data_IF_617144811148
#
_entry.id   IF_617144811148
#
_cell.length_a   1.000
_cell.length_b   1.000
_cell.length_c   1.000
_cell.angle_alpha   90.00
_cell.angle_beta   90.00
_cell.angle_gamma   90.00
#
_symmetry.space_group_name_H-M   'P 1'
#
loop_
_entity.id
_entity.type
_entity.pdbx_description
1 polymer ?
#
# COMPACT_ATOMS: atom_id res chain seq x y z
N UNK A 1 6.89 9.92 7.63
CA UNK A 1 6.28 9.13 7.24
C UNK A 1 4.80 8.76 7.26
N UNK A 2 4.39 8.15 8.24
CA UNK A 2 3.36 8.50 9.41
C UNK A 2 3.70 10.05 10.18
N UNK A 3 2.63 10.25 9.83
CA UNK A 3 2.61 12.01 10.45
C UNK A 3 0.82 11.59 10.76
N UNK A 4 0.67 12.24 12.23
CA UNK A 4 -0.59 12.19 12.53
C UNK A 4 -1.38 13.34 12.02
N UNK A 5 -2.19 13.31 11.53
CA UNK A 5 -2.50 14.29 10.31
C UNK A 5 -4.01 14.17 10.54
N UNK A 6 -4.31 15.70 10.84
CA UNK A 6 -5.59 15.70 11.04
C UNK A 6 -6.49 16.12 9.34
N UNK A 7 -7.33 15.35 9.02
CA UNK A 7 -7.95 15.65 7.56
C UNK A 7 -9.09 17.05 7.97
N UNK A 8 -8.81 18.07 7.26
CA UNK A 8 -9.70 19.17 7.27
C UNK A 8 -11.12 19.03 6.50
N UNK A 9 -12.04 19.23 7.26
CA UNK A 9 -13.44 19.28 6.66
C UNK A 9 -13.64 19.89 5.45
N UNK A 10 -12.68 20.32 4.42
CA UNK A 10 -12.65 20.66 3.25
C UNK A 10 -13.55 19.81 2.33
N UNK A 11 -14.36 20.46 1.27
CA UNK A 11 -14.75 19.32 0.27
C UNK A 11 -13.80 18.68 -0.51
N UNK A 12 -12.36 19.58 -1.09
CA UNK A 12 -11.83 18.68 -1.62
C UNK A 12 -10.94 17.80 -0.51
N UNK A 13 -10.96 18.22 0.60
CA UNK A 13 -10.91 16.32 1.24
C UNK A 13 -11.34 15.47 1.10
N UNK A 14 -12.88 15.62 0.93
CA UNK A 14 -13.59 14.49 0.81
C UNK A 14 -13.26 13.65 -0.31
N UNK A 15 -13.68 14.52 -1.02
CA UNK A 15 -13.89 13.92 -3.00
C UNK A 15 -12.38 13.12 -3.02
N UNK A 16 -11.20 13.56 -1.89
CA UNK A 16 -9.92 12.62 -2.39
C UNK A 16 -10.61 11.51 -0.99
N UNK A 17 -10.91 11.64 -0.05
CA UNK A 17 -11.06 10.20 1.03
C UNK A 17 -11.90 8.94 -0.05
N UNK A 18 -12.99 9.89 -0.52
CA UNK A 18 -14.20 8.97 -0.98
C UNK A 18 -12.98 8.11 -2.28
N UNK A 19 -12.37 8.95 -3.11
CA UNK A 19 -11.43 8.13 -4.47
C UNK A 19 -10.80 7.10 -3.62
N UNK A 20 -10.09 7.92 -2.37
CA UNK A 20 -9.41 6.47 -1.31
C UNK A 20 -10.02 5.10 -0.98
N UNK A 21 -11.19 5.51 -1.11
CA UNK A 21 -12.25 4.44 -0.48
C UNK A 21 -12.06 3.17 -1.03
N UNK A 22 -12.92 3.48 -2.54
CA UNK A 22 -12.91 2.93 -3.61
C UNK A 22 -11.79 1.96 -3.94
N UNK A 23 -10.54 2.19 -3.44
CA UNK A 23 -9.32 1.61 -3.45
C UNK A 23 -9.74 0.01 -2.59
N UNK A 24 -10.17 0.15 -1.58
CA UNK A 24 -10.22 -0.92 -0.72
C UNK A 24 -11.64 -1.78 -0.73
N UNK A 25 -12.21 -1.08 -1.91
CA UNK A 25 -14.21 -1.53 -2.17
C UNK A 25 -13.83 -3.58 -2.64
N UNK A 26 -14.30 -4.29 -1.87
CA UNK A 26 -14.13 -6.15 -2.34
C UNK A 26 -14.05 -6.27 -3.91
N UNK A 27 -12.87 -6.35 -4.03
CA UNK A 27 -12.94 -6.95 -5.68
C UNK A 27 -13.71 -8.60 -6.12
N UNK A 28 -14.89 -8.48 -6.31
CA UNK A 28 -15.79 -9.69 -6.14
C UNK A 28 -15.95 -10.22 -7.49
N UNK A 29 -15.35 -9.99 -8.68
CA UNK A 29 -14.81 -10.47 -10.08
C UNK A 29 -14.47 -11.56 -9.96
N UNK A 30 -13.43 -12.12 -9.09
CA UNK A 30 -12.55 -13.83 -9.10
C UNK A 30 -13.29 -14.82 -8.48
N UNK A 31 -14.94 -14.18 -7.87
CA UNK A 31 -15.63 -14.95 -6.99
C UNK A 31 -17.11 -15.26 -8.23
N UNK A 32 -17.15 -14.09 -9.30
CA UNK A 32 -19.09 -14.16 -9.96
C UNK A 32 -18.75 -15.04 -11.19
N UNK A 33 -17.65 -15.27 -11.82
CA UNK A 33 -17.26 -16.01 -12.83
C UNK A 33 -18.21 -17.41 -13.31
N UNK A 34 -18.48 -18.21 -12.72
CA UNK A 34 -19.89 -19.08 -12.92
C UNK A 34 -20.82 -19.10 -11.93
N UNK A 35 -21.28 -18.25 -10.81
CA UNK A 35 -21.44 -18.74 -9.34
C UNK A 35 -22.79 -18.03 -8.51
N UNK A 36 -23.24 -16.70 -9.81
CA UNK A 36 -24.07 -15.74 -8.52
C UNK A 36 -24.44 -15.69 -7.78
N UNK A 37 -25.97 -16.44 -7.68
CA UNK A 37 -26.87 -16.32 -6.35
C UNK A 37 -26.57 -17.18 -4.71
N UNK A 38 -25.74 -18.33 -5.23
CA UNK A 38 -25.08 -18.60 -4.07
C UNK A 38 -23.91 -18.10 -3.17
N UNK A 39 -22.72 -17.34 -4.00
CA UNK A 39 -21.68 -16.75 -3.76
C UNK A 39 -22.22 -15.31 -2.77
N UNK A 40 -23.58 -15.01 -3.39
CA UNK A 40 -24.01 -13.61 -2.73
C UNK A 40 -24.30 -14.28 -1.38
N UNK A 41 -25.48 -15.50 -1.30
CA UNK A 41 -25.38 -15.51 -0.01
C UNK A 41 -24.63 -16.25 1.23
N UNK A 42 -23.47 -16.16 0.82
CA UNK A 42 -21.73 -16.79 1.21
C UNK A 42 -21.83 -15.87 1.85
N UNK A 43 -21.59 -14.61 0.83
CA UNK A 43 -20.69 -13.35 1.30
C UNK A 43 -21.45 -12.95 2.36
N UNK A 44 -23.14 -12.89 2.05
CA UNK A 44 -23.74 -12.49 3.08
C UNK A 44 -23.43 -13.22 4.53
N UNK A 45 -23.83 -14.18 4.24
CA UNK A 45 -23.47 -14.79 5.93
C UNK A 45 -22.01 -14.78 6.42
N UNK A 46 -20.92 -14.73 5.64
CA UNK A 46 -19.69 -14.38 6.14
C UNK A 46 -19.86 -13.06 6.89
N UNK A 47 -20.22 -11.92 5.83
CA UNK A 47 -20.05 -10.92 6.84
C UNK A 47 -21.00 -10.65 7.92
N UNK A 48 -22.04 -11.40 8.00
CA UNK A 48 -22.44 -11.34 9.50
C UNK A 48 -21.55 -11.44 10.53
N UNK A 49 -22.05 -11.07 11.96
CA UNK A 49 -20.98 -11.33 13.10
C UNK A 49 -20.92 -12.22 13.49
N UNK A 50 -21.87 -13.55 13.83
CA UNK A 50 -21.25 -15.31 13.35
C UNK A 50 -20.17 -15.27 12.23
N UNK A 51 -20.50 -15.03 10.86
CA UNK A 51 -19.58 -14.85 9.69
C UNK A 51 -18.05 -14.81 9.99
N UNK A 52 -18.38 -13.24 10.90
CA UNK A 52 -16.73 -12.55 11.02
C UNK A 52 -16.23 -13.25 12.13
N UNK A 53 -16.77 -13.77 13.11
CA UNK A 53 -16.63 -14.29 14.57
C UNK A 53 -15.65 -15.74 13.76
N UNK A 54 -16.16 -16.30 13.01
CA UNK A 54 -15.94 -17.97 12.53
C UNK A 54 -14.68 -17.34 11.56
N UNK A 55 -14.37 -16.26 10.82
CA UNK A 55 -13.28 -15.65 9.94
C UNK A 55 -12.02 -15.79 11.11
N UNK A 56 -12.51 -14.59 12.18
CA UNK A 56 -11.45 -14.53 12.91
C UNK A 56 -11.18 -15.34 13.84
N UNK A 57 -11.73 -16.40 14.42
CA UNK A 57 -11.38 -17.55 15.37
C UNK A 57 -10.63 -18.18 13.98
N UNK A 58 -10.39 -18.59 12.87
CA UNK A 58 -9.58 -19.04 12.05
C UNK A 58 -8.43 -18.62 11.79
N UNK A 59 -8.32 -17.18 12.28
CA UNK A 59 -6.63 -16.33 12.07
C UNK A 59 -6.25 -16.47 13.67
N UNK A 60 -7.27 -16.80 14.39
CA UNK A 60 -6.52 -16.48 15.95
C UNK A 60 -5.38 -17.33 16.30
N UNK A 61 -5.42 -18.41 16.09
CA UNK A 61 -4.62 -19.70 16.20
C UNK A 61 -3.37 -19.35 15.46
N UNK A 62 -3.18 -19.29 14.04
CA UNK A 62 -2.16 -18.46 13.12
C UNK A 62 -1.18 -17.61 13.54
N UNK A 63 -1.98 -16.48 14.01
CA UNK A 63 -1.92 -15.50 14.13
C UNK A 63 -0.88 -15.41 15.92
N UNK A 64 -1.82 -16.56 16.84
CA UNK A 64 -0.85 -16.99 17.97
C UNK A 64 0.32 -17.73 17.67
N UNK A 65 0.45 -18.61 16.61
CA UNK A 65 1.71 -18.85 15.72
C UNK A 65 2.61 -18.08 15.17
N UNK A 66 2.39 -17.08 14.61
CA UNK A 66 3.13 -16.10 13.83
C UNK A 66 3.76 -15.85 15.30
N UNK A 67 3.90 -14.97 16.07
CA UNK A 67 4.24 -14.88 17.34
C UNK A 67 5.87 -15.46 17.51
N UNK A 68 6.09 -16.68 16.79
CA UNK A 68 7.52 -17.15 16.98
C UNK A 68 8.26 -17.07 15.80
N UNK A 69 7.82 -17.98 14.69
CA UNK A 69 8.83 -17.70 13.87
C UNK A 69 8.81 -17.35 12.11
N UNK A 70 7.91 -17.68 11.75
CA UNK A 70 8.46 -17.57 10.19
C UNK A 70 8.18 -16.46 9.23
N UNK A 71 7.28 -15.33 9.72
CA UNK A 71 7.70 -14.02 9.06
C UNK A 71 8.80 -13.42 9.90
N UNK A 72 9.22 -13.64 11.12
CA UNK A 72 10.45 -12.71 11.36
C UNK A 72 11.53 -13.22 10.69
N UNK A 73 11.59 -14.71 10.58
CA UNK A 73 12.83 -15.76 9.95
C UNK A 73 12.91 -15.67 8.47
N UNK A 74 11.51 -15.23 7.70
CA UNK A 74 11.49 -14.89 6.30
C UNK A 74 11.67 -13.70 5.85
N UNK A 75 11.51 -12.53 6.93
CA UNK A 75 12.16 -11.27 6.26
C UNK A 75 13.89 -11.08 6.85
N UNK A 76 14.00 -11.77 7.84
CA UNK A 76 15.27 -11.64 8.47
C UNK A 76 16.81 -12.42 7.91
N UNK A 77 15.92 -13.49 6.79
CA UNK A 77 16.53 -14.20 5.67
C UNK A 77 17.10 -13.43 4.20
N UNK A 78 15.95 -12.72 4.20
CA UNK A 78 15.82 -11.69 3.11
C UNK A 78 16.91 -10.47 3.38
N UNK A 79 17.11 -10.02 4.61
CA UNK A 79 18.03 -9.16 5.26
C UNK A 79 19.64 -9.68 5.77
N UNK A 80 19.57 -11.26 5.69
CA UNK A 80 20.60 -12.09 6.45
C UNK A 80 22.08 -11.81 6.35
N UNK A 81 22.49 -11.26 5.49
CA UNK A 81 24.08 -10.87 5.36
C UNK A 81 23.77 -9.51 5.75
N UNK A 82 23.40 -8.62 5.93
CA UNK A 82 23.46 -7.22 6.60
C UNK A 82 23.60 -7.66 8.45
N UNK A 83 24.85 -8.07 8.68
CA UNK A 83 25.27 -7.49 10.19
C UNK A 83 24.68 -6.48 10.39
N UNK A 84 24.28 -6.36 11.71
CA UNK A 84 23.86 -5.21 12.71
C UNK A 84 22.56 -4.52 11.89
N UNK A 85 21.59 -5.03 11.21
CA UNK A 85 20.15 -4.52 10.73
C UNK A 85 19.53 -4.35 12.08
N UNK A 86 18.64 -5.27 12.48
CA UNK A 86 17.82 -5.44 13.71
C UNK A 86 18.45 -6.75 14.42
N UNK A 87 18.84 -6.41 15.72
CA UNK A 87 19.16 -7.30 16.73
C UNK A 87 18.20 -8.04 17.12
N UNK A 88 18.33 -9.64 17.41
CA UNK A 88 16.77 -10.38 17.78
C UNK A 88 15.90 -9.90 18.71
N UNK A 89 16.49 -8.81 19.29
CA UNK A 89 15.39 -8.04 20.56
C UNK A 89 14.63 -7.16 19.93
N UNK A 90 14.79 -6.18 18.60
CA UNK A 90 14.11 -5.56 17.98
C UNK A 90 13.25 -6.43 16.92
N UNK A 91 13.83 -6.72 16.76
CA UNK A 91 12.90 -7.76 15.78
C UNK A 91 11.80 -8.32 16.00
N UNK A 92 11.90 -8.72 17.10
CA UNK A 92 11.13 -9.06 18.64
C UNK A 92 9.85 -8.18 18.85
N UNK A 93 10.47 -7.16 19.23
CA UNK A 93 9.52 -5.93 19.62
C UNK A 93 8.89 -5.19 18.60
N UNK A 94 9.48 -5.10 16.97
CA UNK A 94 8.28 -4.95 15.58
C UNK A 94 7.63 -5.83 15.62
N UNK A 95 7.93 -7.37 15.68
CA UNK A 95 7.23 -8.53 15.66
C UNK A 95 5.79 -8.22 16.89
N UNK A 96 5.83 -8.07 18.33
CA UNK A 96 5.06 -7.67 18.83
C UNK A 96 4.23 -6.37 18.67
N UNK A 97 4.73 -5.57 17.94
CA UNK A 97 3.86 -4.61 17.72
C UNK A 97 2.83 -4.66 16.69
N UNK A 98 3.70 -5.59 15.68
CA UNK A 98 2.74 -5.84 14.43
C UNK A 98 1.26 -6.64 14.70
N UNK A 99 1.87 -7.75 15.86
CA UNK A 99 0.67 -8.29 16.28
C UNK A 99 -0.13 -7.93 17.19
N UNK A 100 -0.01 -6.84 17.58
CA UNK A 100 -0.83 -5.66 18.31
C UNK A 100 -1.72 -4.95 17.17
N UNK A 101 -1.22 -4.54 16.10
CA UNK A 101 -1.78 -3.95 15.18
C UNK A 101 -2.87 -5.28 14.62
N UNK A 102 -2.31 -6.09 14.28
CA UNK A 102 -3.43 -7.26 13.55
C UNK A 102 -4.26 -7.64 14.83
N UNK A 103 -4.24 -7.74 16.12
CA UNK A 103 -5.27 -7.86 17.26
C UNK A 103 -6.27 -6.88 16.54
N UNK A 104 -5.76 -5.55 16.57
CA UNK A 104 -6.89 -4.69 16.66
C UNK A 104 -7.67 -4.91 15.19
N UNK A 105 -6.74 -4.82 14.63
CA UNK A 105 -7.15 -4.57 13.12
C UNK A 105 -8.80 -5.82 12.81
N UNK A 106 -8.38 -6.87 13.73
CA UNK A 106 -9.08 -8.70 13.66
C UNK A 106 -10.47 -8.42 14.48
N UNK A 107 -10.28 -7.20 15.56
CA UNK A 107 -11.39 -6.65 16.50
C UNK A 107 -12.34 -5.61 15.61
N UNK A 108 -11.73 -4.83 14.72
CA UNK A 108 -12.20 -3.93 13.98
C UNK A 108 -12.88 -4.90 12.99
N UNK A 109 -12.49 -5.82 12.35
CA UNK A 109 -13.25 -6.53 11.86
C UNK A 109 -14.35 -7.36 12.18
N UNK A 110 -14.54 -7.72 13.88
CA UNK A 110 -15.44 -8.09 14.12
C UNK A 110 -16.62 -7.46 14.83
N UNK A 111 -16.09 -5.79 14.66
CA UNK A 111 -17.43 -4.79 14.69
C UNK A 111 -18.52 -5.33 14.03
N UNK A 112 -19.99 -4.71 14.83
CA UNK A 112 -20.85 -4.39 13.61
C UNK A 112 -21.03 -3.37 13.28
N UNK A 113 -21.03 -2.93 11.99
CA UNK A 113 -21.07 -1.98 11.51
C UNK A 113 -22.35 -2.41 10.73
N UNK A 114 -23.57 -1.13 10.62
CA UNK A 114 -24.92 -1.37 10.52
C UNK A 114 -24.82 -1.92 8.83
N UNK A 115 -25.02 -2.83 8.68
CA UNK A 115 -25.25 -3.31 7.31
C UNK A 115 -26.22 -2.66 6.48
N UNK A 116 -26.40 -1.60 5.67
CA UNK A 116 -27.34 -1.20 5.05
C UNK A 116 -27.82 -2.17 4.16
N UNK A 117 -29.28 -2.86 3.98
CA UNK A 117 -29.51 -3.63 3.77
C UNK A 117 -29.65 -3.56 2.65
N UNK A 118 -28.90 -3.60 1.29
CA UNK A 118 -29.01 -3.66 -0.11
C UNK A 118 -30.35 -3.61 -0.02
N UNK A 119 -31.32 -3.09 -0.84
CA UNK A 119 -32.81 -3.34 -1.67
C UNK A 119 -31.91 -4.41 -2.87
N UNK A 120 -32.82 -6.00 -2.79
CA UNK A 120 -32.32 -6.77 -2.90
C UNK A 120 -32.07 -6.85 -4.81
N UNK A 121 -33.15 -6.25 -5.32
CA UNK A 121 -33.58 -5.75 -6.40
C UNK A 121 -32.82 -4.92 -7.15
N UNK A 122 -31.74 -4.38 -6.62
CA UNK A 122 -30.47 -3.58 -7.50
C UNK A 122 -29.08 -3.77 -7.51
N UNK A 123 -29.08 -5.14 -6.80
CA UNK A 123 -27.47 -6.05 -6.76
C UNK A 123 -27.30 -6.89 -7.60
N UNK A 124 -28.40 -7.57 -8.22
CA UNK A 124 -28.09 -8.84 -9.29
C UNK A 124 -27.77 -8.38 -10.69
N UNK A 125 -27.66 -6.11 -10.70
CA UNK A 125 -27.21 -6.15 -11.84
C UNK A 125 -26.18 -5.20 -12.10
N UNK A 126 -24.99 -5.10 -10.63
CA UNK A 126 -24.28 -4.56 -10.86
C UNK A 126 -23.19 -5.02 -9.72
N UNK A 127 -22.95 -6.16 -9.24
CA UNK A 127 -21.96 -6.09 -8.03
C UNK A 127 -20.37 -5.86 -8.65
N UNK A 128 -20.40 -5.11 -9.48
CA UNK A 128 -18.99 -4.15 -9.34
C UNK A 128 -19.02 -2.86 -8.46
N UNK A 129 -19.61 -2.46 -8.38
CA UNK A 129 -19.81 -0.94 -7.92
C UNK A 129 -20.64 -1.26 -6.36
N UNK A 130 -20.12 -1.62 -5.66
CA UNK A 130 -20.84 -2.19 -4.36
C UNK A 130 -19.65 -0.70 -3.17
N UNK A 131 -20.71 -0.28 -2.83
CA UNK A 131 -20.08 0.40 -1.62
C UNK A 131 -19.18 -0.13 0.18
N UNK A 132 -18.43 0.10 0.75
CA UNK A 132 -17.44 -0.63 1.66
C UNK A 132 -18.83 -0.61 2.58
N UNK A 133 -19.47 0.02 2.78
CA UNK A 133 -20.91 0.07 3.93
C UNK A 133 -21.71 -1.51 3.85
N UNK A 134 -21.65 -1.88 2.55
CA UNK A 134 -23.00 -2.91 1.56
C UNK A 134 -22.29 -3.92 2.98
N UNK A 135 -20.79 -4.33 2.92
CA UNK A 135 -20.02 -5.03 3.77
C UNK A 135 -19.44 -4.98 4.53
N UNK A 136 -20.43 -4.11 5.54
CA UNK A 136 -20.48 -3.62 7.05
C UNK A 136 -18.82 -3.48 7.26
N UNK A 137 -18.07 -2.85 6.37
CA UNK A 137 -16.37 -2.01 5.95
C UNK A 137 -16.77 -0.98 6.37
N UNK A 138 -15.95 -0.39 7.81
CA UNK A 138 -16.46 1.01 8.13
C UNK A 138 -15.26 2.02 6.75
N UNK A 139 -15.58 2.94 7.19
CA UNK A 139 -14.89 4.44 6.62
C UNK A 139 -13.75 4.05 6.97
N UNK A 140 -12.45 4.61 6.09
CA UNK A 140 -11.31 4.66 5.95
C UNK A 140 -10.35 5.06 7.00
N UNK A 141 -11.69 6.92 7.26
CA UNK A 141 -11.13 7.26 8.48
C UNK A 141 -10.95 6.92 9.47
N UNK A 142 -12.63 6.26 9.93
CA UNK A 142 -12.65 5.27 11.06
C UNK A 142 -11.46 4.40 11.49
N UNK A 143 -10.92 3.39 10.18
CA UNK A 143 -9.96 2.62 10.15
C UNK A 143 -8.82 3.17 10.67
N UNK A 144 -8.80 4.54 10.08
CA UNK A 144 -7.19 4.77 10.08
C UNK A 144 -7.01 5.66 11.75
N UNK A 145 -8.20 6.32 11.95
CA UNK A 145 -8.16 6.29 13.86
C UNK A 145 -8.15 5.46 14.48
N UNK A 146 -8.69 4.18 14.23
CA UNK A 146 -8.50 3.32 14.90
C UNK A 146 -7.17 2.24 15.12
N UNK A 147 -6.50 2.51 14.16
CA UNK A 147 -4.96 1.69 13.62
C UNK A 147 -4.46 2.56 14.10
N UNK A 148 -4.31 3.84 14.26
CA UNK A 148 -2.94 5.06 14.02
C UNK A 148 -2.12 5.02 15.54
N UNK A 149 -2.64 4.69 16.95
CA UNK A 149 -1.91 4.39 18.01
C UNK A 149 -1.36 3.19 17.77
N UNK A 150 -1.23 2.39 16.82
CA UNK A 150 -1.07 0.84 17.08
C UNK A 150 0.54 1.09 16.02
N UNK A 151 0.17 1.70 15.26
CA UNK A 151 1.43 2.15 13.44
C UNK A 151 2.14 3.34 14.17
N UNK A 152 1.60 3.81 15.33
CA UNK A 152 2.30 5.22 15.62
C UNK A 152 3.75 4.42 17.08
N UNK A 153 3.09 3.24 17.85
CA UNK A 153 4.31 2.83 18.50
C UNK A 153 5.03 1.99 17.33
N UNK A 154 4.64 1.14 16.65
CA UNK A 154 5.39 0.70 15.48
C UNK A 154 6.72 1.52 14.89
N UNK A 155 6.03 2.64 14.83
CA UNK A 155 7.07 3.24 14.18
C UNK A 155 7.89 3.84 15.06
N UNK A 156 7.52 4.07 15.84
CA UNK A 156 8.13 4.71 17.15
C UNK A 156 9.71 4.02 17.42
N UNK A 157 9.32 2.50 17.54
CA UNK A 157 10.45 1.29 17.78
C UNK A 157 11.24 1.22 16.31
N UNK A 158 10.89 1.82 15.42
CA UNK A 158 11.16 1.53 14.30
C UNK A 158 12.70 3.21 14.32
N UNK A 159 12.26 4.04 14.48
CA UNK A 159 12.53 5.36 14.60
C UNK A 159 13.89 5.01 15.71
N UNK A 160 13.61 4.25 17.09
CA UNK A 160 14.38 4.06 18.25
C UNK A 160 15.52 3.17 17.28
N UNK A 161 15.26 2.23 16.00
CA UNK A 161 16.44 1.47 15.88
C UNK A 161 18.14 2.20 14.93
N UNK A 162 17.40 3.53 14.18
CA UNK A 162 18.24 4.35 14.06
C UNK A 162 18.64 4.24 12.21
N UNK A 163 17.87 2.86 11.79
CA UNK A 163 17.85 2.93 10.84
C UNK A 163 16.80 2.25 9.61
N UNK A 164 16.93 2.98 8.95
CA UNK A 164 15.53 3.06 7.52
C UNK A 164 15.29 1.98 6.84
N UNK A 165 16.38 1.12 6.88
CA UNK A 165 16.25 -0.09 6.65
C UNK A 165 15.40 -1.71 7.24
N UNK A 166 15.32 -1.06 8.74
CA UNK A 166 13.84 -1.71 9.65
C UNK A 166 12.13 -0.86 9.12
N UNK A 167 12.28 -0.15 7.93
CA UNK A 167 11.37 0.40 7.79
C UNK A 167 11.00 -0.89 6.59
N UNK A 168 11.79 -1.29 5.45
CA UNK A 168 11.34 -1.94 4.51
C UNK A 168 11.56 -3.26 5.28
N UNK A 169 12.10 -3.91 6.31
CA UNK A 169 11.62 -4.71 6.87
C UNK A 169 10.26 -4.96 7.33
N UNK A 170 9.65 -3.64 8.25
CA UNK A 170 8.28 -3.69 8.93
C UNK A 170 7.30 -4.24 7.65
N UNK A 171 7.38 -3.02 6.15
CA UNK A 171 6.47 -3.44 5.16
C UNK A 171 6.29 -5.27 4.81
N UNK A 172 8.14 -5.65 4.74
CA UNK A 172 7.82 -6.58 3.82
C UNK A 172 7.36 -7.80 5.56
N UNK A 173 7.85 -7.51 6.49
CA UNK A 173 6.33 -8.57 7.52
C UNK A 173 5.26 -8.38 7.44
N UNK A 174 4.70 -7.51 7.50
CA UNK A 174 3.28 -7.38 6.72
C UNK A 174 2.49 -7.79 6.32
N UNK A 175 3.30 -8.12 4.87
CA UNK A 175 3.10 -8.58 3.50
C UNK A 175 3.06 -10.04 3.69
N UNK A 176 4.30 -10.62 4.51
CA UNK A 176 4.63 -12.17 4.71
C UNK A 176 3.32 -12.48 6.02
N UNK A 177 2.92 -11.34 6.84
CA UNK A 177 2.06 -11.94 7.88
C UNK A 177 0.23 -11.89 6.61
N UNK A 178 0.27 -10.74 6.02
CA UNK A 178 -1.16 -10.96 5.63
C UNK A 178 -0.99 -12.32 4.27
N UNK A 179 0.00 -12.52 3.69
CA UNK A 179 0.35 -13.96 2.96
C UNK A 179 -0.66 -15.34 4.45
N UNK A 180 0.62 -15.18 5.07
CA UNK A 180 0.34 -15.95 6.34
C UNK A 180 -1.07 -16.32 6.42
N UNK A 181 -1.78 -15.48 6.97
CA UNK A 181 -3.27 -15.04 7.17
C UNK A 181 -4.56 -15.47 6.53
N UNK A 182 -3.91 -14.99 4.61
CA UNK A 182 -5.16 -15.33 3.70
C UNK A 182 -4.90 -16.69 3.25
N UNK A 183 -3.62 -17.24 3.56
CA UNK A 183 -3.80 -18.64 3.40
C UNK A 183 -4.71 -20.24 3.99
N UNK A 184 -4.87 -19.30 5.47
CA UNK A 184 -5.77 -19.75 6.32
C UNK A 184 -7.80 -19.34 6.11
N UNK A 185 -8.00 -18.99 5.25
CA UNK A 185 -9.16 -18.42 4.89
C UNK A 185 -9.44 -19.34 3.51
N UNK A 186 -10.94 -19.44 3.20
CA UNK A 186 -11.37 -19.06 2.00
C UNK A 186 -11.67 -18.09 1.51
N UNK A 187 -12.15 -18.37 -0.18
CA UNK A 187 -12.18 -17.40 -0.77
C UNK A 187 -13.18 -15.99 -0.59
N UNK A 188 -14.16 -16.58 -0.21
CA UNK A 188 -15.19 -15.61 0.70
C UNK A 188 -14.49 -14.56 1.82
N UNK A 189 -14.09 -15.77 2.87
CA UNK A 189 -13.39 -14.88 3.78
C UNK A 189 -11.97 -14.01 3.56
N UNK A 190 -11.44 -14.40 1.93
CA UNK A 190 -9.93 -13.56 2.06
C UNK A 190 -10.74 -12.39 1.33
N UNK A 191 -12.19 -12.53 0.70
CA UNK A 191 -12.42 -11.18 -0.03
C UNK A 191 -13.13 -10.10 0.85
N UNK A 192 -13.72 -10.74 1.93
CA UNK A 192 -14.09 -9.86 2.92
C UNK A 192 -13.00 -8.94 3.29
N UNK A 193 -11.93 -9.86 4.00
CA UNK A 193 -11.14 -9.05 5.10
C UNK A 193 -9.50 -8.66 4.45
N UNK A 194 -8.98 -8.63 3.13
CA UNK A 194 -8.21 -8.18 2.31
C UNK A 194 -8.42 -6.44 2.43
N UNK A 195 -9.62 -6.09 2.22
CA UNK A 195 -9.81 -4.83 2.31
C UNK A 195 -8.70 -3.84 4.06
N UNK A 196 -8.65 -4.70 4.63
CA UNK A 196 -8.59 -4.70 6.01
C UNK A 196 -7.02 -4.44 6.02
N UNK A 197 -6.27 -6.07 5.44
CA UNK A 197 -4.87 -6.22 5.15
C UNK A 197 -4.47 -5.33 4.36
N UNK A 198 -4.89 -4.84 3.47
CA UNK A 198 -4.21 -3.86 2.20
C UNK A 198 -4.33 -2.69 2.97
N UNK A 199 -5.51 -2.31 3.87
CA UNK A 199 -5.24 -0.70 4.36
C UNK A 199 -4.16 -0.67 4.89
N UNK A 200 -4.11 -1.50 6.28
CA UNK A 200 -2.87 -1.67 7.06
C UNK A 200 -1.14 -1.31 6.17
N UNK A 201 -1.26 -2.18 4.97
CA UNK A 201 0.10 -2.04 4.36
C UNK A 201 0.17 -1.01 3.77
N UNK A 202 -0.55 -0.34 3.00
CA UNK A 202 -0.34 0.75 2.42
C UNK A 202 -0.61 1.94 3.31
N UNK A 203 -1.27 1.76 4.62
CA UNK A 203 -0.84 2.98 5.67
C UNK A 203 0.56 3.43 6.15
N UNK A 204 1.13 2.32 6.00
CA UNK A 204 2.82 2.37 6.68
C UNK A 204 3.91 2.40 4.94
N UNK A 205 3.45 2.73 4.21
CA UNK A 205 3.49 3.25 2.70
C UNK A 205 3.39 4.14 2.35
N UNK A 206 2.08 4.40 2.29
CA UNK A 206 1.29 5.70 1.16
C UNK A 206 0.74 6.54 2.21
N UNK A 207 1.34 8.16 2.26
CA UNK A 207 1.28 9.23 2.88
C UNK A 207 -0.43 9.28 2.32
N UNK A 208 -1.29 8.59 2.47
CA UNK A 208 -3.08 9.04 2.07
C UNK A 208 -3.07 10.66 2.68
N UNK A 209 -3.45 10.07 3.65
CA UNK A 209 -3.71 11.08 5.07
C UNK A 209 -3.39 12.50 4.41
N UNK A 210 -1.96 12.90 4.59
CA UNK A 210 -1.24 13.93 3.89
C UNK A 210 -2.21 14.24 2.67
N UNK A 211 -2.13 13.24 2.06
CA UNK A 211 -2.45 13.86 0.32
C UNK A 211 -3.95 14.68 0.72
N UNK A 212 -4.54 13.69 1.24
CA UNK A 212 -5.89 14.61 1.32
C UNK A 212 -5.71 15.96 2.27
N UNK A 213 -5.10 15.72 3.60
CA UNK A 213 -5.16 16.77 3.85
C UNK A 213 -4.53 18.47 2.91
N UNK A 214 -2.82 18.57 2.52
CA UNK A 214 -2.81 18.63 1.34
C UNK A 214 -4.09 19.48 0.48
N UNK A 215 -4.87 18.75 0.02
CA UNK A 215 -5.76 19.23 -0.96
C UNK A 215 -6.54 20.21 -0.29
N UNK A 216 -6.71 20.77 1.31
CA UNK A 216 -7.56 21.28 1.87
C UNK A 216 -7.27 22.77 1.61
N UNK A 217 -5.95 23.21 0.66
CA UNK A 217 -5.24 24.24 0.24
C UNK A 217 -5.75 24.67 -1.33
N UNK A 218 -6.06 23.80 -1.52
CA UNK A 218 -6.75 24.32 -3.30
C UNK A 218 -8.13 24.13 -3.22
N UNK A 219 -7.80 25.12 -3.95
CA UNK A 219 -10.00 25.75 -4.55
C UNK A 219 -10.46 24.51 -5.42
N UNK A 220 -11.66 24.59 -5.44
CA UNK A 220 -12.30 23.39 -6.10
C UNK A 220 -11.76 23.34 -7.89
N UNK A 221 -11.88 24.03 -8.24
CA UNK A 221 -11.34 24.34 -9.85
C UNK A 221 -9.76 24.16 -9.87
N UNK A 222 -8.72 24.08 -8.77
CA UNK A 222 -7.39 24.09 -8.82
C UNK A 222 -6.54 22.90 -9.90
N UNK A 223 -6.12 23.64 -10.77
CA UNK A 223 -5.75 22.46 -12.09
C UNK A 223 -5.40 21.05 -11.36
N UNK A 224 -4.25 21.58 -10.17
CA UNK A 224 -3.51 20.69 -9.40
C UNK A 224 -4.26 19.62 -8.72
N UNK A 225 -5.73 20.25 -8.26
CA UNK A 225 -6.41 19.51 -7.80
C UNK A 225 -7.06 18.32 -8.44
N UNK A 226 -7.29 19.05 -9.62
CA UNK A 226 -8.19 18.41 -10.63
C UNK A 226 -7.82 17.09 -11.48
N UNK A 227 -5.95 16.97 -11.52
CA UNK A 227 -5.05 16.22 -11.98
C UNK A 227 -4.68 15.20 -11.11
N UNK A 228 -4.96 15.65 -9.91
CA UNK A 228 -4.33 14.45 -8.77
C UNK A 228 -6.38 13.76 -8.24
N UNK A 229 -7.47 14.16 -8.62
CA UNK A 229 -8.81 13.72 -8.77
C UNK A 229 -8.88 13.15 -10.16
N UNK A 230 -8.25 13.13 -10.88
CA UNK A 230 -8.05 12.22 -12.37
C UNK A 230 -7.47 11.38 -12.32
N UNK A 231 -6.28 11.29 -11.50
CA UNK A 231 -5.30 11.03 -11.73
C UNK A 231 -5.19 9.65 -10.57
N UNK A 232 -5.94 9.50 -9.49
CA UNK A 232 -5.96 8.52 -7.95
C UNK A 232 -6.95 7.36 -8.73
N UNK A 233 -7.81 7.32 -9.54
CA UNK A 233 -8.58 5.74 -9.64
C UNK A 233 -7.89 4.83 -10.55
N UNK A 234 -6.99 5.79 -11.51
CA UNK A 234 -6.37 5.13 -12.31
C UNK A 234 -4.46 4.40 -12.34
N UNK A 235 -4.09 5.01 -10.42
CA UNK A 235 -3.39 4.59 -10.06
C UNK A 235 -2.80 3.24 -10.10
N UNK A 236 -3.27 2.32 -10.11
CA UNK A 236 -3.47 1.11 -10.44
C UNK A 236 -3.22 -0.02 -11.12
N UNK A 237 -4.04 0.74 -12.52
CA UNK A 237 -3.45 0.09 -14.00
C UNK A 237 -1.83 1.24 -14.64
N UNK A 238 -2.08 2.15 -13.88
CA UNK A 238 -0.51 2.99 -14.33
C UNK A 238 0.67 1.92 -14.19
N UNK A 239 0.15 1.69 -12.26
CA UNK A 239 1.70 0.44 -11.87
C UNK A 239 1.61 -0.93 -12.50
N UNK A 240 0.02 -1.42 -13.19
CA UNK A 240 0.44 -2.63 -14.01
C UNK A 240 0.90 -2.78 -15.19
N UNK A 241 0.30 -1.10 -16.07
CA UNK A 241 1.34 -1.02 -17.39
C UNK A 241 2.45 -0.85 -17.24
N UNK A 242 3.17 -0.53 -16.17
CA UNK A 242 4.74 0.03 -16.24
C UNK A 242 5.55 -1.20 -15.69
N UNK A 243 4.48 -2.17 -14.53
CA UNK A 243 5.42 -3.50 -14.72
C UNK A 243 5.31 -4.94 -15.55
N UNK A 244 4.31 -4.51 -16.41
CA UNK A 244 4.20 -5.71 -17.57
C UNK A 244 5.48 -5.17 -18.56
N UNK A 245 5.50 -3.82 -18.54
CA UNK A 245 6.74 -3.66 -19.74
C UNK A 245 7.78 -3.82 -18.64
N UNK A 246 8.18 -3.50 -17.72
CA UNK A 246 9.99 -4.02 -16.75
C UNK A 246 9.86 -5.16 -17.39
N UNK A 247 8.78 -6.27 -16.77
CA UNK A 247 8.76 -7.39 -17.04
C UNK A 247 8.98 -8.37 -18.53
N UNK A 248 8.66 -7.58 -19.35
CA UNK A 248 9.14 -7.68 -20.82
C UNK A 248 10.43 -7.36 -20.91
N UNK A 249 11.26 -6.46 -20.88
CA UNK A 249 12.32 -5.59 -20.81
C UNK A 249 13.40 -6.03 -19.90
N UNK A 250 12.87 -6.40 -18.38
CA UNK A 250 14.38 -7.22 -17.98
C UNK A 250 13.55 -8.76 -17.21
N UNK A 251 13.59 -9.86 -18.53
CA UNK A 251 12.92 -10.67 -18.60
C UNK A 251 13.66 -11.73 -16.94
N UNK A 252 15.46 -11.44 -17.22
CA UNK A 252 16.02 -12.12 -16.55
C UNK A 252 16.29 -11.07 -15.09
N UNK A 253 15.68 -10.26 -14.64
CA UNK A 253 15.85 -9.76 -13.27
C UNK A 253 15.56 -10.53 -11.94
N UNK A 254 16.15 -10.35 -11.04
CA UNK A 254 15.87 -11.54 -9.96
C UNK A 254 16.89 -10.29 -8.50
N UNK A 255 15.73 -10.38 -7.92
CA UNK A 255 15.54 -9.49 -6.65
C UNK A 255 16.39 -10.75 -6.11
N UNK A 256 16.60 -10.52 -4.68
CA UNK A 256 16.87 -11.57 -3.08
C UNK A 256 15.25 -12.04 -2.75
N UNK A 257 14.29 -11.46 -3.49
CA UNK A 257 12.73 -11.94 -3.32
C UNK A 257 12.34 -13.03 -4.47
N UNK A 258 13.62 -12.91 -5.12
CA UNK A 258 13.16 -13.94 -6.85
C UNK A 258 13.28 -12.84 -7.58
N UNK A 259 12.51 -13.75 -8.62
CA UNK A 259 12.32 -13.18 -10.27
C UNK A 259 10.86 -12.33 -9.82
N UNK A 260 10.63 -11.66 -11.34
CA UNK A 260 9.27 -10.51 -11.40
C UNK A 260 8.22 -11.33 -11.82
N UNK A 261 8.45 -12.55 -11.48
CA UNK A 261 7.01 -13.40 -12.45
C UNK A 261 6.41 -14.57 -10.29
N UNK A 262 7.77 -13.99 -9.42
CA UNK A 262 6.99 -14.49 -8.33
C UNK A 262 6.01 -13.41 -7.59
N UNK A 263 5.03 -13.47 -7.38
CA UNK A 263 3.43 -13.08 -6.95
C UNK A 263 4.10 -12.11 -5.91
N UNK A 264 5.15 -12.45 -5.25
CA UNK A 264 5.41 -11.74 -3.62
C UNK A 264 6.28 -9.77 -4.45
N UNK A 265 6.80 -10.26 -5.51
CA UNK A 265 7.82 -9.48 -5.95
C UNK A 265 6.39 -8.42 -6.99
N UNK A 266 5.77 -9.51 -7.41
CA UNK A 266 4.85 -9.02 -8.12
C UNK A 266 3.88 -7.88 -7.01
N UNK A 267 3.54 -8.24 -6.33
CA UNK A 267 2.92 -7.26 -5.27
C UNK A 267 3.32 -6.22 -4.78
N UNK A 268 4.60 -6.55 -4.47
CA UNK A 268 6.09 -5.61 -3.71
C UNK A 268 6.18 -4.13 -4.81
N UNK A 269 6.59 -5.07 -6.36
CA UNK A 269 6.64 -4.03 -7.20
C UNK A 269 5.42 -2.98 -7.52
N UNK A 270 4.62 -3.54 -7.65
CA UNK A 270 3.22 -2.79 -7.94
C UNK A 270 2.72 -1.31 -6.70
N UNK A 271 2.95 -2.14 -5.25
CA UNK A 271 2.80 -1.06 -4.29
C UNK A 271 4.01 -0.13 -4.42
N UNK A 272 5.20 -0.35 -4.88
CA UNK A 272 6.33 0.64 -4.77
C UNK A 272 6.05 1.72 -5.38
N UNK A 273 5.51 1.39 -6.80
CA UNK A 273 5.45 1.94 -7.74
C UNK A 273 3.80 2.92 -7.59
N UNK A 274 2.53 2.52 -6.92
CA UNK A 274 1.94 3.20 -6.15
C UNK A 274 2.17 3.99 -5.01
N UNK A 275 3.00 3.71 -4.54
CA UNK A 275 3.94 4.58 -3.40
C UNK A 275 4.33 6.10 -4.27
N UNK A 276 5.42 5.55 -5.15
CA UNK A 276 5.88 6.63 -6.12
C UNK A 276 4.93 7.90 -6.77
N UNK A 277 3.90 7.18 -7.13
CA UNK A 277 2.64 7.89 -7.67
C UNK A 277 1.82 8.80 -6.36
N UNK A 278 1.57 8.08 -5.23
CA UNK A 278 1.49 9.29 -3.86
C UNK A 278 2.27 9.94 -3.35
N UNK A 279 2.98 10.14 -3.86
CA UNK A 279 4.84 10.92 -3.27
C UNK A 279 4.47 11.85 -4.40
N UNK A 280 3.93 11.91 -5.89
CA UNK A 280 4.03 12.95 -6.65
C UNK A 280 2.79 13.53 -6.56
N UNK A 281 1.74 12.93 -5.96
CA UNK A 281 0.26 13.83 -5.48
C UNK A 281 0.96 14.67 -4.72
N UNK A 282 1.04 14.19 -3.14
CA UNK A 282 1.43 14.52 -2.39
C UNK A 282 2.43 16.01 -2.74
N UNK A 283 3.31 15.89 -3.82
CA UNK A 283 4.53 17.08 -4.23
C UNK A 283 4.02 17.91 -5.35
N UNK A 284 2.67 17.41 -6.05
CA UNK A 284 1.90 18.68 -6.64
C UNK A 284 1.05 19.20 -5.75
N UNK A 285 -0.04 18.75 -4.78
CA UNK A 285 -0.48 19.73 -3.62
C UNK A 285 0.25 20.38 -2.65
N UNK A 286 1.65 20.07 -2.27
CA UNK A 286 1.94 20.86 -1.59
C UNK A 286 2.99 21.65 -2.56
N UNK A 287 2.57 21.58 -3.31
CA UNK A 287 3.94 22.65 -4.36
C UNK A 287 5.16 22.77 -3.66
N UNK A 288 5.98 20.96 -3.31
CA UNK A 288 7.08 21.23 -2.90
C UNK A 288 7.49 19.75 -3.10
N UNK A 289 9.22 19.34 -3.45
CA UNK A 289 9.40 18.28 -3.56
C UNK A 289 9.95 17.78 -2.30
N UNK A 290 9.39 18.55 -0.78
CA UNK A 290 10.05 18.30 0.05
C UNK A 290 10.38 16.63 0.79
N UNK A 291 9.07 16.24 0.60
CA UNK A 291 8.47 14.56 1.31
C UNK A 291 9.29 14.18 0.30
N UNK A 292 9.53 13.98 -1.14
CA UNK A 292 10.46 12.80 -2.09
C UNK A 292 11.68 13.29 -1.07
N UNK A 293 12.59 14.19 -1.22
CA UNK A 293 13.76 14.56 -1.03
C UNK A 293 14.23 13.78 0.49
N UNK A 294 13.76 13.99 1.74
CA UNK A 294 13.53 13.55 2.75
C UNK A 294 13.41 12.07 2.98
N UNK A 295 12.17 11.76 2.44
CA UNK A 295 11.19 10.71 3.38
C UNK A 295 11.36 9.43 1.79
N UNK A 296 10.79 9.71 0.61
CA UNK A 296 10.75 8.76 -0.52
C UNK A 296 12.13 8.22 -1.15
N UNK A 297 12.67 8.89 -1.41
CA UNK A 297 14.58 8.90 -1.81
C UNK A 297 15.05 8.39 -0.31
N UNK A 298 15.13 9.15 0.87
CA UNK A 298 15.59 8.29 2.01
C UNK A 298 15.76 6.87 1.85
N UNK A 299 13.84 6.32 1.84
CA UNK A 299 13.73 5.22 2.05
C UNK A 299 14.15 4.19 0.58
N UNK A 300 14.22 4.69 -0.35
CA UNK A 300 14.55 3.83 -1.95
C UNK A 300 15.74 3.65 -1.44
N UNK A 301 16.39 4.72 -1.16
CA UNK A 301 17.91 4.14 -1.40
C UNK A 301 18.58 3.01 -0.07
N UNK A 302 18.47 3.42 0.65
CA UNK A 302 18.59 2.34 1.60
C UNK A 302 17.90 1.00 1.48
N UNK A 303 16.82 1.08 0.94
CA UNK A 303 16.00 -0.35 0.89
C UNK A 303 16.40 -1.14 -0.33
N UNK A 304 17.18 -0.09 -1.34
CA UNK A 304 17.72 -0.86 -2.71
C UNK A 304 18.68 -1.95 -3.06
N UNK A 305 19.99 -1.53 -1.90
CA UNK A 305 21.26 -2.31 -1.76
C UNK A 305 20.45 -3.48 -0.91
N UNK A 306 20.08 -3.30 0.19
CA UNK A 306 19.28 -4.11 0.80
C UNK A 306 18.75 -5.31 0.13
N UNK A 307 17.93 -5.16 -0.63
CA UNK A 307 17.06 -6.25 -1.96
C UNK A 307 18.14 -6.88 -3.23
N UNK A 308 18.71 -6.42 -3.20
CA UNK A 308 19.72 -6.45 -4.43
C UNK A 308 18.85 -6.40 -5.98
N UNK A 309 18.51 -4.55 -5.46
CA UNK A 309 17.70 -4.49 -7.26
C UNK A 309 18.61 -3.62 -8.17
N UNK A 310 18.98 -3.82 -9.19
CA UNK A 310 19.92 -3.30 -10.24
C UNK A 310 19.45 -2.17 -10.39
N UNK A 311 20.61 -1.48 -10.63
CA UNK A 311 20.30 0.17 -10.79
C UNK A 311 19.26 0.18 -11.88
N UNK A 312 20.18 -0.63 -12.76
CA UNK A 312 19.25 0.00 -14.35
C UNK A 312 18.27 -0.54 -14.13
N UNK A 313 17.51 -1.18 -13.92
CA UNK A 313 15.86 -1.50 -13.08
C UNK A 313 15.32 -0.87 -12.47
N UNK A 314 16.13 -0.27 -11.16
CA UNK A 314 15.41 0.75 -10.56
C UNK A 314 15.10 2.18 -11.76
N UNK A 315 15.92 2.57 -11.97
CA UNK A 315 16.08 4.20 -13.29
C UNK A 315 15.10 3.54 -13.81
N UNK A 316 14.90 2.41 -14.87
CA UNK A 316 13.95 2.34 -15.89
C UNK A 316 12.34 2.05 -15.44
N UNK A 317 11.94 2.20 -14.13
CA UNK A 317 11.20 1.54 -13.61
C UNK A 317 10.60 3.39 -13.18
N UNK A 318 11.19 4.32 -12.46
CA UNK A 318 11.12 5.52 -12.64
C UNK A 318 10.74 5.91 -13.64
N UNK A 319 11.60 5.95 -14.76
CA UNK A 319 11.33 6.53 -16.02
C UNK A 319 9.56 6.33 -16.74
N UNK A 320 9.47 4.63 -16.93
CA UNK A 320 8.87 4.41 -17.07
C UNK A 320 7.47 4.59 -16.60
N UNK A 321 7.01 4.50 -14.90
CA UNK A 321 6.26 5.58 -14.87
C UNK A 321 5.72 6.89 -14.59
N UNK A 322 6.70 7.56 -15.27
CA UNK A 322 6.49 9.20 -15.51
C UNK A 322 6.05 9.12 -16.77
N UNK A 323 6.92 8.80 -17.40
CA UNK A 323 6.50 8.31 -19.22
C UNK A 323 4.41 7.61 -19.00
N UNK A 324 4.50 7.01 -18.19
CA UNK A 324 3.16 6.15 -18.18
C UNK A 324 2.04 7.31 -17.79
N UNK A 325 2.85 8.18 -16.60
CA UNK A 325 1.59 9.30 -16.22
C UNK A 325 1.44 10.58 -17.23
N UNK A 326 2.40 10.64 -17.67
CA UNK A 326 2.20 11.60 -18.83
C UNK A 326 0.89 11.47 -20.15
N UNK A 327 1.86 10.02 -20.35
CA UNK A 327 0.71 9.54 -21.24
C UNK A 327 -1.19 9.76 -21.15
N UNK A 328 -1.39 9.94 -20.31
CA UNK A 328 -2.60 9.85 -19.33
C UNK A 328 -3.46 10.98 -19.02
N UNK A 329 -2.50 11.90 -19.07
CA UNK A 329 -2.95 13.84 -18.64
C UNK A 329 -2.62 14.47 -19.76
N UNK A 330 -3.55 15.44 -20.20
CA UNK A 330 -3.62 16.13 -21.29
C UNK A 330 -2.34 17.57 -21.34
N UNK A 331 -2.40 18.27 -22.82
CA UNK A 331 -0.87 18.82 -22.47
C UNK A 331 -0.64 19.81 -21.39
N UNK A 332 -2.02 20.66 -20.91
CA UNK A 332 -1.65 21.44 -19.83
C UNK A 332 -1.47 20.84 -18.68
N UNK A 333 -1.41 19.60 -18.68
CA UNK A 333 -1.58 18.93 -17.31
C UNK A 333 -0.02 18.57 -17.07
N UNK A 334 0.30 17.93 -18.39
CA UNK A 334 2.32 17.97 -18.87
C UNK A 334 2.50 18.77 -18.22
N UNK A 335 2.39 20.19 -18.44
CA UNK A 335 3.24 21.18 -18.34
C UNK A 335 3.54 21.69 -16.62
N UNK A 336 1.86 21.06 -15.73
CA UNK A 336 2.12 21.40 -14.44
C UNK A 336 2.68 19.96 -13.89
N UNK A 337 2.91 18.99 -14.37
CA UNK A 337 3.74 17.89 -14.00
C UNK A 337 4.92 17.76 -14.02
N UNK A 338 5.39 18.06 -15.01
CA UNK A 338 6.63 18.03 -15.02
C UNK A 338 7.91 18.59 -14.35
N UNK A 339 7.81 20.19 -13.70
CA UNK A 339 9.04 20.05 -12.77
C UNK A 339 8.83 19.40 -11.30
N UNK A 340 7.60 18.59 -11.22
CA UNK A 340 7.59 17.52 -10.02
C UNK A 340 8.48 16.31 -10.29
N UNK A 341 8.08 15.60 -11.66
CA UNK A 341 8.75 14.93 -12.04
C UNK A 341 10.47 14.30 -12.47
N UNK A 342 10.74 15.97 -12.82
CA UNK A 342 11.93 16.33 -13.30
C UNK A 342 12.48 16.19 -11.91
N UNK A 343 11.92 17.01 -11.07
CA UNK A 343 12.33 17.35 -9.31
C UNK A 343 12.78 15.56 -8.59
N UNK A 344 11.63 14.64 -9.25
CA UNK A 344 11.83 13.43 -8.22
C UNK A 344 13.32 12.97 -9.13
N UNK A 345 13.29 12.90 -10.01
CA UNK A 345 13.82 12.21 -11.07
C UNK A 345 15.78 12.74 -10.77
N UNK A 346 15.45 14.10 -10.55
CA UNK A 346 17.09 14.53 -9.85
C UNK A 346 17.14 14.41 -8.89
N UNK A 347 16.07 14.56 -7.80
CA UNK A 347 16.64 13.86 -6.46
C UNK A 347 17.03 12.49 -6.25
N UNK A 348 16.54 11.65 -6.71
CA UNK A 348 16.99 10.12 -6.56
C UNK A 348 18.81 10.08 -7.34
N UNK A 349 18.75 11.02 -8.71
CA UNK A 349 20.46 11.35 -9.32
C UNK A 349 21.70 11.93 -8.08
N UNK A 350 20.57 13.04 -7.54
CA UNK A 350 21.67 13.32 -6.63
C UNK A 350 22.40 12.70 -5.10
N UNK A 351 21.13 11.99 -4.51
CA UNK A 351 20.99 10.95 -3.37
C UNK A 351 22.02 10.14 -3.69
N UNK A 352 21.85 8.95 -4.99
CA UNK A 352 23.15 8.61 -5.06
C UNK A 352 24.57 9.04 -5.19
N UNK A 353 24.89 10.15 -6.18
CA UNK A 353 25.88 10.74 -6.28
C UNK A 353 26.55 10.86 -4.84
N UNK A 354 26.11 11.23 -4.03
CA UNK A 354 26.39 11.32 -2.53
C UNK A 354 26.57 9.89 -1.65
N UNK A 355 26.41 8.93 -2.13
CA UNK A 355 26.29 7.70 -1.33
C UNK A 355 27.49 6.65 -2.09
N UNK A 356 28.04 7.62 -3.13
CA UNK A 356 29.26 6.56 -3.94
C UNK A 356 28.62 5.15 -4.55
N UNK A 357 27.66 5.75 -4.64
CA UNK A 357 26.85 4.47 -5.52
C UNK A 357 27.52 5.29 -7.63
N UNK A 358 28.36 4.48 -7.24
CA UNK A 358 28.98 4.73 -9.21
C UNK A 358 28.14 4.08 -9.68
N UNK A 359 27.76 4.21 -10.81
CA UNK A 359 26.89 2.96 -12.14
C UNK A 359 28.39 2.70 -12.58
N UNK A 360 28.61 1.22 -12.34
CA UNK A 360 29.52 0.69 -13.61
C UNK A 360 28.36 -0.04 -14.56
N UNK A 361 29.01 1.48 -15.33
CA UNK A 361 28.68 1.34 -16.74
C UNK A 361 29.69 2.07 -17.46
N UNK A 362 30.87 0.96 -17.75
CA UNK A 362 31.50 0.87 -18.99
C UNK A 362 32.30 -0.36 -19.18
N UNK A 363 32.02 -1.29 -19.36
CA UNK A 363 33.39 -2.33 -20.49
C UNK A 363 31.98 -3.12 -21.64
#
# INVERSE_FOLDING_TARGET
>A
MLVSTEIAKAPACKRLIKLWEDRYTPNLFALTSAQAPWVFSELLEASSPEGRAITVSKLQEPLMNLRCELAVIQAKMLYEYISDVLNLREARQLTECALQLYIKLLELYQQPTSIETPVLSGLYTDIGDTSLAVWGIPDIEALATAVEPALLQLQKQHVASMDWRALGFMTTQLNFTNNLLLQKLTPIEQVLITPYFKFVEEQVAIPWKRICAAAARHAADSPRLIVVEQMLPVSLDVAWSVYRYLSCQFPNHCSRRGTLNNPAVIHSCIRDLEMFQAYLWLSVLEESLLSVKQELVTLCVMVMESVEIAEAFFIKAIQLLMDEILSRVSLDQKDLLLPYIEGIQQAFYVKRGRLGIVSQETA
#
